data_IF_981174637880
#
_entry.id   IF_981174637880
#
_cell.length_a   1.000
_cell.length_b   1.000
_cell.length_c   1.000
_cell.angle_alpha   90.00
_cell.angle_beta   90.00
_cell.angle_gamma   90.00
#
_symmetry.space_group_name_H-M   'P 1'
#
loop_
_entity.id
_entity.type
_entity.pdbx_description
1 polymer ?
#
# COMPACT_ATOMS: atom_id res chain seq x y z
N UNK A 1 -3.20 -2.96 0.87
CA UNK A 1 -3.90 -3.50 1.46
C UNK A 1 -5.39 -3.67 0.88
N UNK A 2 -6.35 -4.54 1.96
CA UNK A 2 -7.62 -4.51 1.36
C UNK A 2 -8.34 -4.65 2.70
N UNK A 3 -9.28 -3.79 2.67
CA UNK A 3 -10.51 -3.60 3.52
C UNK A 3 -11.84 -3.70 3.73
N UNK A 4 -12.94 -4.25 4.00
CA UNK A 4 -14.23 -5.11 4.09
C UNK A 4 -15.06 -4.36 4.90
N UNK A 5 -16.37 -4.91 4.16
CA UNK A 5 -17.71 -5.31 4.49
C UNK A 5 -18.16 -3.85 5.21
N UNK A 6 -19.11 -3.11 4.89
CA UNK A 6 -20.52 -2.65 5.74
C UNK A 6 -21.46 -3.44 5.87
N UNK A 7 -22.11 -3.85 7.13
CA UNK A 7 -22.85 -5.07 7.23
C UNK A 7 -23.97 -4.70 6.99
N UNK A 8 -24.51 -5.01 5.51
CA UNK A 8 -26.04 -5.10 4.96
C UNK A 8 -26.58 -6.14 5.77
N UNK A 9 -26.41 -6.88 6.49
CA UNK A 9 -27.33 -7.92 6.87
C UNK A 9 -28.07 -7.85 8.05
N UNK A 10 -28.76 -6.27 8.12
CA UNK A 10 -29.71 -6.25 9.74
C UNK A 10 -30.99 -6.19 8.83
N UNK A 11 -31.47 -7.65 8.52
CA UNK A 11 -32.58 -7.88 7.85
C UNK A 11 -32.75 -9.55 8.11
N UNK A 12 -33.80 -9.67 9.49
CA UNK A 12 -34.56 -10.41 9.69
C UNK A 12 -32.98 -12.12 11.09
N UNK A 13 -33.31 -11.15 12.36
CA UNK A 13 -33.46 -12.27 13.38
C UNK A 13 -33.93 -11.36 14.77
N UNK A 14 -35.23 -11.08 14.82
CA UNK A 14 -35.62 -11.29 16.21
C UNK A 14 -37.38 -11.41 16.27
N UNK A 15 -37.27 -12.27 17.14
CA UNK A 15 -38.90 -12.67 17.57
C UNK A 15 -40.01 -13.67 16.40
N UNK A 16 -40.00 -14.74 16.59
CA UNK A 16 -40.85 -15.63 17.21
C UNK A 16 -40.32 -17.04 17.64
N UNK A 17 -40.51 -16.84 18.59
CA UNK A 17 -40.88 -18.49 19.70
C UNK A 17 -42.40 -18.71 19.56
N UNK A 18 -42.57 -19.72 18.69
CA UNK A 18 -43.34 -20.71 19.02
C UNK A 18 -44.08 -21.67 17.86
N UNK A 19 -44.29 -23.04 18.39
CA UNK A 19 -44.65 -24.28 17.94
C UNK A 19 -44.62 -24.12 16.36
N UNK A 20 -44.26 -25.76 16.04
CA UNK A 20 -44.79 -26.26 14.81
C UNK A 20 -44.25 -26.54 13.56
N UNK A 21 -43.85 -27.60 13.39
CA UNK A 21 -43.88 -28.74 11.69
C UNK A 21 -44.31 -27.55 11.11
N UNK A 22 -44.02 -27.02 9.97
CA UNK A 22 -43.76 -26.64 8.30
C UNK A 22 -43.01 -26.86 7.95
N UNK A 23 -42.84 -27.58 6.57
CA UNK A 23 -42.04 -28.02 5.57
C UNK A 23 -40.55 -26.93 5.32
N UNK A 24 -39.87 -27.29 5.50
CA UNK A 24 -38.45 -26.66 5.12
C UNK A 24 -38.82 -26.06 3.53
N UNK A 25 -38.76 -24.71 3.77
CA UNK A 25 -38.60 -24.07 2.57
C UNK A 25 -37.12 -24.47 1.74
N UNK A 26 -37.23 -25.14 0.38
CA UNK A 26 -36.25 -24.43 -0.69
C UNK A 26 -35.80 -23.23 -0.39
N UNK A 27 -34.65 -22.96 0.21
CA UNK A 27 -33.82 -21.97 -0.17
C UNK A 27 -33.95 -21.45 -1.34
N UNK A 28 -35.11 -20.39 -1.43
CA UNK A 28 -35.02 -19.49 -3.11
C UNK A 28 -33.45 -19.03 -3.02
N UNK A 29 -32.77 -19.76 -3.92
CA UNK A 29 -31.42 -19.50 -4.39
C UNK A 29 -31.93 -17.74 -4.72
N UNK A 30 -31.65 -16.78 -3.90
CA UNK A 30 -31.97 -15.19 -4.37
C UNK A 30 -30.61 -14.92 -5.04
N UNK A 31 -31.82 -13.85 -5.52
CA UNK A 31 -30.60 -12.85 -7.43
C UNK A 31 -29.14 -12.65 -6.40
N UNK A 32 -28.31 -13.00 -7.08
CA UNK A 32 -26.46 -13.73 -7.12
C UNK A 32 -25.96 -11.86 -6.36
N UNK A 33 -26.03 -12.70 -5.15
CA UNK A 33 -25.16 -11.58 -3.98
C UNK A 33 -23.93 -10.91 -4.69
N UNK A 34 -24.27 -9.39 -5.21
CA UNK A 34 -23.12 -8.90 -5.69
C UNK A 34 -22.27 -7.87 -4.68
N UNK A 35 -20.99 -8.55 -5.23
CA UNK A 35 -19.85 -7.94 -3.96
C UNK A 35 -19.26 -6.77 -4.55
N UNK A 36 -18.88 -6.03 -4.27
CA UNK A 36 -18.73 -4.30 -5.00
C UNK A 36 -17.59 -4.38 -4.37
N UNK A 37 -16.04 -4.37 -5.13
CA UNK A 37 -15.12 -4.09 -4.93
C UNK A 37 -14.09 -2.73 -5.57
N UNK A 38 -13.46 -1.73 -5.02
CA UNK A 38 -13.21 -0.95 -5.36
C UNK A 38 -11.58 -1.28 -5.79
N UNK A 39 -10.52 -0.40 -6.63
CA UNK A 39 -9.08 -0.97 -6.61
C UNK A 39 -9.19 0.07 -7.13
N UNK A 40 -7.44 0.69 -6.72
CA UNK A 40 -6.49 1.29 -7.93
C UNK A 40 -6.38 0.87 -9.06
N UNK A 41 -6.42 1.64 -10.52
CA UNK A 41 -5.61 1.35 -11.47
C UNK A 41 -4.39 0.15 -11.48
N UNK A 42 -4.13 -0.91 -11.27
CA UNK A 42 -3.38 -1.98 -11.73
C UNK A 42 -2.40 -1.58 -12.87
N UNK A 43 -0.90 -1.66 -12.78
CA UNK A 43 -0.29 -1.86 -14.29
C UNK A 43 -0.81 -3.71 -14.91
N UNK A 44 -1.50 -4.39 -13.79
CA UNK A 44 -1.09 -5.96 -14.47
C UNK A 44 -2.50 -6.25 -13.80
N UNK A 45 -3.66 -5.69 -14.65
CA UNK A 45 -4.92 -5.88 -14.53
C UNK A 45 -5.48 -7.01 -14.31
N UNK A 46 -4.85 -8.01 -15.23
CA UNK A 46 -5.42 -9.50 -15.43
C UNK A 46 -5.21 -10.32 -14.28
N UNK A 47 -4.14 -9.66 -13.04
CA UNK A 47 -4.11 -10.48 -11.73
C UNK A 47 -5.28 -10.52 -11.28
N UNK A 48 -5.91 -9.45 -11.00
CA UNK A 48 -7.49 -9.00 -10.19
C UNK A 48 -8.58 -10.00 -11.44
N UNK A 49 -8.47 -9.99 -11.98
CA UNK A 49 -9.53 -10.31 -13.23
C UNK A 49 -9.76 -12.19 -13.06
N UNK A 50 -8.28 -12.52 -13.01
CA UNK A 50 -8.52 -14.14 -12.79
C UNK A 50 -8.64 -13.74 -11.49
N UNK A 51 -7.97 -13.15 -10.25
CA UNK A 51 -8.54 -13.70 -8.75
C UNK A 51 -9.83 -13.38 -8.52
N UNK A 52 -10.59 -12.94 -9.22
CA UNK A 52 -12.28 -12.01 -9.26
C UNK A 52 -12.88 -13.64 -10.06
N UNK A 53 -12.50 -14.28 -10.96
CA UNK A 53 -12.60 -15.42 -11.77
C UNK A 53 -12.60 -16.52 -10.57
N UNK A 54 -11.79 -16.95 -10.21
CA UNK A 54 -11.53 -18.12 -9.38
C UNK A 54 -11.71 -17.86 -7.79
N UNK A 55 -12.38 -16.99 -7.35
CA UNK A 55 -13.12 -16.46 -6.81
C UNK A 55 -14.86 -16.87 -6.59
N UNK A 56 -15.35 -16.41 -8.05
CA UNK A 56 -16.75 -16.65 -8.39
C UNK A 56 -16.83 -17.92 -8.35
N UNK A 57 -15.94 -18.56 -8.93
CA UNK A 57 -16.11 -20.21 -9.23
C UNK A 57 -16.03 -20.93 -7.92
N UNK A 58 -15.50 -19.98 -6.91
CA UNK A 58 -15.54 -21.06 -5.68
C UNK A 58 -17.05 -20.86 -5.00
N UNK A 59 -17.23 -19.60 -5.36
CA UNK A 59 -18.68 -19.50 -4.65
C UNK A 59 -19.71 -18.62 -5.50
N UNK A 60 -20.23 -20.15 -5.85
CA UNK A 60 -21.30 -20.00 -6.61
C UNK A 60 -22.66 -19.22 -6.12
N UNK A 61 -22.99 -18.21 -6.91
CA UNK A 61 -24.29 -17.34 -6.80
C UNK A 61 -23.43 -16.05 -6.31
N UNK A 62 -22.42 -15.30 -6.45
CA UNK A 62 -21.83 -14.51 -6.28
C UNK A 62 -20.89 -13.77 -7.34
N UNK A 63 -21.50 -12.66 -7.54
CA UNK A 63 -20.83 -11.79 -8.33
C UNK A 63 -20.34 -10.66 -8.11
N UNK A 64 -18.92 -10.88 -8.12
CA UNK A 64 -17.98 -9.59 -8.14
C UNK A 64 -17.86 -8.58 -9.06
N UNK A 65 -18.64 -7.36 -8.65
CA UNK A 65 -18.11 -6.36 -9.77
C UNK A 65 -17.15 -4.92 -9.32
N UNK A 66 -15.80 -4.92 -10.06
CA UNK A 66 -15.17 -4.16 -9.75
C UNK A 66 -15.08 -2.70 -10.41
N UNK A 67 -14.91 -1.90 -9.14
CA UNK A 67 -14.87 -0.04 -9.70
C UNK A 67 -13.48 -0.34 -9.74
N UNK A 68 -12.62 0.72 -11.22
CA UNK A 68 -11.29 0.54 -10.56
C UNK A 68 -11.00 2.01 -10.77
N UNK A 69 -10.34 2.94 -9.79
CA UNK A 69 -10.20 3.84 -9.19
C UNK A 69 -8.83 4.76 -9.94
N UNK A 70 -8.42 5.66 -9.86
CA UNK A 70 -7.36 6.21 -10.05
C UNK A 70 -6.00 5.58 -9.79
N UNK A 71 -4.66 5.67 -10.29
CA UNK A 71 -3.62 5.08 -10.20
C UNK A 71 -2.44 5.63 -9.01
N UNK A 72 -3.11 7.21 -9.12
CA UNK A 72 -2.37 8.11 -8.01
C UNK A 72 -3.11 7.45 -5.98
N UNK A 73 -1.89 7.64 -5.40
CA UNK A 73 -2.45 6.64 -3.99
C UNK A 73 -3.38 8.01 -3.19
N UNK A 74 -3.11 9.37 -3.43
CA UNK A 74 -3.77 10.70 -2.81
C UNK A 74 -4.88 10.85 -3.57
N UNK A 75 -5.12 10.27 -5.00
CA UNK A 75 -6.51 10.16 -5.68
C UNK A 75 -7.24 8.93 -5.25
N UNK A 76 -6.78 7.86 -5.06
CA UNK A 76 -7.74 6.75 -4.84
C UNK A 76 -7.94 6.88 -3.04
N UNK A 77 -7.39 7.88 -2.18
CA UNK A 77 -7.68 7.72 -1.05
C UNK A 77 -8.98 8.88 -0.70
N UNK A 78 -8.58 10.07 -1.98
CA UNK A 78 -9.64 11.34 -2.06
C UNK A 78 -11.23 10.29 -2.30
N UNK A 79 -11.03 9.72 -3.13
CA UNK A 79 -12.10 8.93 -4.25
C UNK A 79 -12.92 7.91 -2.84
N UNK A 80 -12.27 7.14 -2.29
CA UNK A 80 -12.36 6.28 -1.30
C UNK A 80 -12.74 6.78 0.07
N UNK A 81 -11.81 7.92 0.48
CA UNK A 81 -12.71 8.80 1.41
C UNK A 81 -14.09 9.15 1.29
N UNK A 82 -14.31 9.66 -0.16
CA UNK A 82 -15.39 10.54 -0.88
C UNK A 82 -16.96 9.31 -0.47
N UNK A 83 -16.56 8.10 -0.80
CA UNK A 83 -17.71 7.52 -1.08
C UNK A 83 -17.81 6.95 0.23
N UNK A 84 -17.08 6.77 1.29
CA UNK A 84 -17.29 6.21 2.83
C UNK A 84 -17.52 7.54 3.43
N UNK A 85 -17.49 8.90 3.21
CA UNK A 85 -18.35 9.56 3.97
C UNK A 85 -19.75 9.88 3.38
N UNK A 86 -19.99 9.71 2.07
CA UNK A 86 -21.25 9.85 1.50
C UNK A 86 -22.22 8.03 1.71
N UNK A 87 -21.72 7.50 2.38
CA UNK A 87 -22.10 6.04 2.87
C UNK A 87 -22.73 5.73 1.08
N UNK A 88 -21.45 5.39 0.01
CA UNK A 88 -22.30 5.08 -1.04
C UNK A 88 -22.38 3.59 -0.63
N UNK A 89 -23.80 3.15 -0.95
CA UNK A 89 -24.10 1.63 -1.02
C UNK A 89 -23.65 0.89 -1.78
N UNK A 90 -22.65 1.72 -2.56
CA UNK A 90 -22.00 0.84 -3.83
C UNK A 90 -20.11 -0.11 -3.79
N UNK A 91 -19.81 0.10 -2.69
CA UNK A 91 -18.48 -0.40 -1.92
C UNK A 91 -18.29 -0.99 -1.09
N UNK A 92 -18.15 -2.82 -1.48
CA UNK A 92 -18.39 -3.44 0.06
C UNK A 92 -16.86 -4.09 0.36
N UNK A 93 -15.60 -3.49 -0.74
CA UNK A 93 -15.24 -4.20 -0.53
C UNK A 93 -14.03 -3.11 -1.14
N UNK A 94 -12.79 -2.52 -0.46
CA UNK A 94 -12.01 -1.61 -1.01
C UNK A 94 -10.46 -1.82 -0.64
N UNK A 95 -9.69 -1.41 -1.93
CA UNK A 95 -7.94 -1.12 -1.45
C UNK A 95 -7.89 -0.49 -0.80
N UNK A 96 -6.92 -0.65 0.51
CA UNK A 96 -6.36 0.72 1.88
C UNK A 96 -5.25 0.64 1.28
N UNK A 97 -4.05 1.39 1.52
CA UNK A 97 -2.88 1.86 1.24
C UNK A 97 -2.65 1.65 3.38
N UNK A 98 -1.07 1.07 3.30
CA UNK A 98 -0.87 0.58 4.66
C UNK A 98 -0.85 2.11 5.72
N UNK A 99 -0.81 3.07 4.95
CA UNK A 99 -1.20 4.02 6.37
C UNK A 99 -2.68 4.47 6.13
N UNK A 100 -3.46 3.83 5.72
CA UNK A 100 -5.46 4.28 6.20
C UNK A 100 -5.85 3.59 7.35
N UNK A 101 -5.26 2.80 7.55
CA UNK A 101 -6.21 1.38 8.62
C UNK A 101 -6.41 2.18 9.64
N UNK A 102 -5.50 3.01 10.53
CA UNK A 102 -5.54 3.81 11.42
C UNK A 102 -7.04 5.00 11.23
N UNK A 103 -6.84 5.87 10.43
CA UNK A 103 -7.69 6.69 9.87
C UNK A 103 -8.53 6.04 9.90
N UNK A 104 -9.26 5.15 9.06
CA UNK A 104 -10.40 4.65 8.65
C UNK A 104 -11.04 3.82 9.52
N UNK A 105 -10.31 3.07 10.49
CA UNK A 105 -10.96 2.85 11.47
C UNK A 105 -11.16 3.83 13.23
N UNK A 106 -10.51 4.69 12.97
CA UNK A 106 -11.09 5.87 13.72
C UNK A 106 -12.15 6.57 13.68
N UNK A 107 -12.47 6.22 12.07
CA UNK A 107 -13.63 7.42 11.51
C UNK A 107 -14.46 6.38 11.27
N UNK A 108 -14.75 4.86 11.96
CA UNK A 108 -15.58 3.70 11.99
C UNK A 108 -15.75 3.71 10.60
N UNK A 109 -15.43 3.72 9.52
CA UNK A 109 -15.33 3.54 8.32
C UNK A 109 -15.22 1.95 7.73
N UNK A 110 -14.24 1.42 8.35
CA UNK A 110 -13.54 0.11 8.46
C UNK A 110 -14.11 -0.98 9.23
N UNK A 111 -14.70 -2.08 8.74
CA UNK A 111 -15.13 -3.02 9.68
C UNK A 111 -13.93 -3.80 10.65
N UNK A 112 -13.89 -4.09 11.47
CA UNK A 112 -12.97 -4.96 11.93
C UNK A 112 -12.73 -6.36 11.89
N UNK A 113 -12.21 -7.32 11.43
CA UNK A 113 -11.74 -8.51 10.55
C UNK A 113 -11.92 -9.55 11.72
N UNK A 114 -11.81 -9.10 13.21
CA UNK A 114 -10.87 -10.52 14.18
C UNK A 114 -12.11 -11.16 13.90
N UNK A 115 -13.12 -11.13 13.73
CA UNK A 115 -13.90 -12.65 13.54
C UNK A 115 -13.29 -13.42 12.02
N UNK A 116 -13.06 -12.76 11.07
CA UNK A 116 -13.15 -13.62 9.59
C UNK A 116 -11.43 -13.99 8.88
N UNK A 117 -10.76 -13.54 9.98
CA UNK A 117 -9.30 -13.33 9.81
C UNK A 117 -8.66 -13.70 11.11
N UNK A 118 -8.93 -14.98 12.07
CA UNK A 118 -8.26 -15.03 12.70
C UNK A 118 -6.67 -15.31 12.90
N UNK A 119 -5.98 -14.69 14.39
CA UNK A 119 -4.53 -14.85 14.29
C UNK A 119 -3.73 -15.88 13.56
N UNK A 120 -4.31 -17.37 13.57
CA UNK A 120 -3.27 -18.27 12.70
C UNK A 120 -3.97 -18.12 11.48
N UNK A 121 -4.64 -17.52 10.84
CA UNK A 121 -4.43 -16.85 9.31
C UNK A 121 -3.38 -15.84 9.43
N UNK A 122 -3.61 -15.02 10.38
CA UNK A 122 -2.53 -13.83 10.14
C UNK A 122 -0.90 -13.61 10.47
N UNK A 123 -0.93 -15.03 10.82
CA UNK A 123 0.50 -15.94 11.40
C UNK A 123 1.41 -16.16 9.67
N UNK A 124 0.41 -16.76 8.54
CA UNK A 124 0.94 -16.50 7.59
C UNK A 124 1.48 -15.53 6.77
N UNK A 125 1.17 -14.16 7.33
CA UNK A 125 1.84 -12.93 6.31
C UNK A 125 2.76 -12.41 7.42
N UNK A 126 3.79 -11.82 6.60
CA UNK A 126 4.86 -10.82 7.72
C UNK A 126 4.00 -9.98 8.40
N UNK A 127 4.82 -9.65 9.66
CA UNK A 127 4.58 -9.33 11.01
C UNK A 127 4.42 -7.69 10.79
N UNK A 128 5.23 -7.13 10.15
CA UNK A 128 5.27 -5.27 9.67
C UNK A 128 3.43 -4.87 8.94
N UNK A 129 3.11 -5.89 7.54
CA UNK A 129 1.68 -5.95 7.04
C UNK A 129 0.80 -5.82 8.47
N UNK A 130 1.09 -7.00 9.19
CA UNK A 130 -0.33 -6.94 10.01
C UNK A 130 -0.43 -6.13 11.17
N UNK A 131 1.33 -5.69 12.05
CA UNK A 131 1.20 -4.15 12.56
C UNK A 131 0.31 -3.18 11.67
N UNK A 132 0.70 -2.92 10.55
CA UNK A 132 -0.14 -1.34 9.80
C UNK A 132 -1.39 -1.28 10.15
N UNK A 133 -2.12 -2.70 9.57
CA UNK A 133 -3.41 -3.18 9.73
C UNK A 133 -4.17 -3.09 10.87
N UNK A 134 -3.50 -2.74 12.06
CA UNK A 134 -4.11 -2.42 13.52
C UNK A 134 -4.20 -1.41 14.11
N UNK A 135 -5.38 -1.46 14.45
CA UNK A 135 -5.96 0.22 15.26
C UNK A 135 -6.49 -0.53 16.50
N UNK A 136 -5.89 0.57 17.65
CA UNK A 136 -6.71 0.02 18.99
C UNK A 136 -7.19 -1.63 19.24
N UNK A 137 -5.83 -2.49 18.54
CA UNK A 137 -5.64 -3.69 19.38
C UNK A 137 -6.18 -4.61 18.39
N UNK A 138 -7.14 -4.39 17.34
CA UNK A 138 -8.10 -4.76 16.51
C UNK A 138 -7.89 -4.89 15.17
N UNK A 139 -7.64 -5.70 14.24
CA UNK A 139 -7.35 -5.47 12.81
C UNK A 139 -8.28 -5.52 11.83
N UNK A 140 -7.89 -4.48 10.86
CA UNK A 140 -9.16 -3.73 10.10
C UNK A 140 -8.65 -3.56 8.46
N UNK A 141 -7.83 -4.81 8.32
CA UNK A 141 -7.25 -4.75 6.94
C UNK A 141 -6.71 -6.20 6.73
N UNK A 142 -6.82 -7.25 5.27
CA UNK A 142 -5.95 -8.28 5.21
C UNK A 142 -4.88 -7.77 3.98
N UNK A 143 -3.43 -8.24 4.23
CA UNK A 143 -2.41 -8.03 3.83
C UNK A 143 -2.73 -8.72 1.93
N UNK A 144 -2.31 -8.12 1.18
CA UNK A 144 -2.53 -8.52 -0.33
C UNK A 144 -1.60 -9.14 -1.02
N UNK A 145 -0.52 -7.78 -1.06
CA UNK A 145 0.67 -7.74 -1.23
C UNK A 145 1.69 -6.38 -0.84
N UNK A 146 2.77 -6.51 -0.43
CA UNK A 146 3.82 -5.45 0.20
C UNK A 146 4.91 -5.22 -1.19
N UNK A 147 5.43 -4.07 -1.14
CA UNK A 147 6.37 -3.37 -1.76
C UNK A 147 7.58 -3.37 -0.90
N UNK A 148 8.72 -3.36 -1.70
CA UNK A 148 10.13 -2.88 -0.38
C UNK A 148 10.92 -2.02 -1.67
N UNK A 149 11.41 -1.40 -1.03
CA UNK A 149 12.41 -0.60 -1.99
C UNK A 149 13.95 -1.23 -2.18
N UNK A 150 13.88 -1.25 -3.41
CA UNK A 150 15.37 -2.43 -3.88
C UNK A 150 16.40 -1.43 -4.87
N UNK A 151 17.43 -1.53 -4.86
CA UNK A 151 18.41 -1.07 -5.92
C UNK A 151 18.86 -1.51 -6.76
N UNK A 152 18.03 -0.85 -7.78
CA UNK A 152 18.16 -1.69 -9.70
C UNK A 152 19.87 -1.29 -9.72
N UNK A 153 20.65 -1.97 -10.71
CA UNK A 153 21.95 -0.88 -11.07
C UNK A 153 22.35 -2.23 -12.13
N UNK A 154 23.30 -1.53 -12.68
CA UNK A 154 23.47 -1.88 -14.63
C UNK A 154 24.81 -2.48 -14.03
N UNK A 155 24.84 -3.86 -13.89
CA UNK A 155 26.36 -4.76 -13.73
C UNK A 155 27.29 -4.69 -14.64
N UNK A 156 26.97 -4.53 -15.86
CA UNK A 156 28.05 -4.42 -16.94
C UNK A 156 28.89 -3.12 -16.41
N UNK A 157 28.06 -1.91 -16.27
CA UNK A 157 29.13 -0.85 -16.11
C UNK A 157 29.74 -0.57 -14.61
N UNK A 158 28.97 -1.66 -13.47
CA UNK A 158 29.77 -2.14 -12.61
C UNK A 158 31.33 -2.49 -12.46
N UNK A 159 31.14 -3.06 -13.37
CA UNK A 159 32.43 -4.72 -13.85
C UNK A 159 33.43 -3.55 -14.87
N UNK A 160 32.83 -2.84 -15.60
CA UNK A 160 33.76 -2.19 -16.24
C UNK A 160 34.48 -1.59 -15.67
N UNK A 161 34.04 -0.65 -14.78
CA UNK A 161 35.01 0.03 -13.23
C UNK A 161 35.50 -0.21 -12.56
N UNK A 162 35.33 -1.56 -12.75
CA UNK A 162 35.65 -2.82 -11.52
C UNK A 162 35.27 -2.22 -9.96
N UNK A 163 34.23 -2.30 -10.18
CA UNK A 163 32.93 -1.60 -8.91
C UNK A 163 32.35 -3.11 -7.99
N UNK A 164 32.31 -2.95 -7.18
CA UNK A 164 31.23 -4.07 -6.70
C UNK A 164 29.64 -3.12 -6.24
N UNK A 165 28.85 -3.81 -6.19
CA UNK A 165 27.77 -3.33 -6.46
C UNK A 165 27.60 -2.56 -4.39
N UNK A 166 27.28 -1.12 -4.75
CA UNK A 166 27.42 -0.20 -3.98
C UNK A 166 26.24 -0.27 -1.96
N UNK A 167 27.54 -0.26 -1.02
CA UNK A 167 26.76 -0.73 0.12
C UNK A 167 26.43 0.25 0.81
N UNK A 168 26.81 1.94 1.04
CA UNK A 168 26.30 2.72 1.08
C UNK A 168 25.75 3.96 0.48
N UNK A 169 25.14 5.03 0.27
CA UNK A 169 24.69 5.69 -0.56
C UNK A 169 26.20 6.70 -0.87
N UNK A 170 26.76 6.84 0.09
CA UNK A 170 28.35 7.56 -0.63
C UNK A 170 28.76 7.30 -1.56
N UNK A 171 28.79 6.09 -1.21
CA UNK A 171 30.07 4.74 -2.05
C UNK A 171 29.17 5.18 -3.03
N UNK A 172 27.57 4.77 -3.31
CA UNK A 172 26.61 5.04 -4.95
C UNK A 172 27.55 6.42 -5.44
N UNK A 173 27.54 7.23 -5.07
CA UNK A 173 27.32 8.88 -5.41
C UNK A 173 28.76 9.04 -5.93
N UNK A 174 30.29 8.39 -5.10
CA UNK A 174 31.71 8.33 -5.81
C UNK A 174 31.30 6.97 -6.75
N UNK A 175 30.86 5.95 -6.96
CA UNK A 175 30.70 5.20 -8.19
C UNK A 175 30.32 6.00 -9.31
N UNK A 176 28.55 6.44 -8.95
CA UNK A 176 27.97 7.33 -10.36
C UNK A 176 28.94 8.60 -10.69
N UNK A 177 29.58 9.31 -9.88
CA UNK A 177 30.43 10.19 -10.15
C UNK A 177 31.22 9.68 -11.58
N UNK A 178 32.02 8.84 -11.13
CA UNK A 178 33.41 8.08 -11.82
C UNK A 178 32.91 7.99 -13.47
N UNK A 179 32.04 6.79 -13.12
CA UNK A 179 31.03 6.10 -14.27
C UNK A 179 30.61 7.66 -15.38
N UNK A 180 29.68 8.37 -14.86
CA UNK A 180 29.32 9.94 -15.58
C UNK A 180 30.79 10.40 -15.83
N UNK A 181 31.90 10.66 -15.47
CA UNK A 181 32.68 11.26 -15.98
C UNK A 181 33.49 10.30 -17.16
N UNK A 182 33.29 9.08 -16.82
CA UNK A 182 34.41 8.21 -18.20
C UNK A 182 33.41 7.52 -19.20
N UNK A 183 31.74 8.02 -18.76
CA UNK A 183 31.68 7.01 -19.72
C UNK A 183 30.63 8.88 -20.69
N UNK A 184 31.35 8.90 -21.86
CA UNK A 184 30.86 10.35 -22.73
C UNK A 184 29.46 9.69 -23.57
N UNK A 185 28.43 9.74 -22.67
CA UNK A 185 27.09 9.13 -22.79
C UNK A 185 26.28 10.18 -22.57
N UNK A 186 25.79 10.98 -23.39
CA UNK A 186 25.20 12.56 -22.68
C UNK A 186 23.61 12.34 -22.05
N UNK A 187 23.30 11.36 -22.17
CA UNK A 187 22.12 10.51 -22.13
C UNK A 187 22.38 9.72 -21.05
N UNK A 188 23.14 9.28 -20.44
CA UNK A 188 23.59 8.27 -18.99
C UNK A 188 23.23 9.41 -17.88
N UNK A 189 22.33 9.01 -16.80
CA UNK A 189 21.92 9.30 -15.79
C UNK A 189 22.37 8.18 -14.94
N UNK A 190 22.94 8.64 -13.35
CA UNK A 190 23.23 7.22 -12.03
C UNK A 190 21.98 7.42 -11.50
N UNK A 191 21.17 8.29 -11.09
CA UNK A 191 20.36 7.69 -10.18
C UNK A 191 19.38 8.21 -10.53
N UNK A 192 17.69 7.21 -10.30
CA UNK A 192 16.49 7.78 -10.87
C UNK A 192 15.59 6.95 -9.76
N UNK A 193 15.01 8.15 -8.47
CA UNK A 193 14.06 8.20 -7.76
C UNK A 193 12.91 8.87 -7.91
N UNK A 194 12.05 8.85 -7.01
CA UNK A 194 10.89 9.48 -7.29
C UNK A 194 10.88 10.70 -6.18
N UNK A 195 11.16 11.90 -6.87
CA UNK A 195 11.61 13.32 -5.88
C UNK A 195 10.45 14.04 -6.13
N UNK A 196 9.67 13.72 -7.01
CA UNK A 196 7.99 15.08 -7.36
C UNK A 196 7.52 15.50 -5.62
N UNK A 197 6.34 15.84 -5.47
CA UNK A 197 5.78 16.56 -4.67
C UNK A 197 4.35 15.76 -4.02
N UNK A 198 4.60 14.06 -3.93
CA UNK A 198 3.59 13.33 -3.64
C UNK A 198 3.93 12.28 -2.39
N UNK A 199 3.55 11.23 -2.43
CA UNK A 199 4.13 10.20 -1.49
C UNK A 199 5.45 9.39 -1.56
N UNK A 200 5.72 9.31 -3.03
CA UNK A 200 6.97 8.92 -3.44
C UNK A 200 8.45 9.29 -2.95
N UNK A 201 7.93 10.89 -2.70
CA UNK A 201 9.26 11.53 -2.45
C UNK A 201 9.62 11.42 -0.68
N UNK A 202 8.27 11.36 0.15
CA UNK A 202 8.30 10.55 1.72
C UNK A 202 8.85 9.42 1.79
N UNK A 203 8.26 8.04 0.56
CA UNK A 203 8.90 7.00 0.86
C UNK A 203 10.28 7.31 0.33
N UNK A 204 10.50 7.81 -0.56
CA UNK A 204 12.44 7.66 -0.77
C UNK A 204 13.39 8.30 0.03
N UNK A 205 12.44 9.23 0.73
CA UNK A 205 13.32 10.14 1.43
C UNK A 205 13.34 9.58 2.91
N UNK A 206 12.38 8.49 3.29
CA UNK A 206 12.23 7.26 4.62
C UNK A 206 13.86 7.09 4.45
N UNK A 207 14.30 5.98 3.42
CA UNK A 207 15.22 5.37 3.02
C UNK A 207 16.73 5.85 3.48
N UNK A 208 17.10 7.06 3.21
CA UNK A 208 18.11 8.14 3.48
C UNK A 208 17.97 8.66 5.07
N UNK A 209 16.69 8.89 5.56
CA UNK A 209 16.71 9.31 6.99
C UNK A 209 16.85 8.49 7.91
N UNK A 210 16.08 6.98 7.58
CA UNK A 210 16.49 5.54 8.66
C UNK A 210 17.68 5.47 8.24
N UNK A 211 18.36 5.22 6.82
CA UNK A 211 19.78 4.84 6.38
C UNK A 211 21.01 5.64 7.60
N UNK A 212 20.39 6.96 7.40
CA UNK A 212 21.07 7.95 7.99
C UNK A 212 21.28 7.58 9.48
N UNK A 213 20.77 7.09 10.38
CA UNK A 213 20.20 6.89 11.83
C UNK A 213 19.30 7.92 12.45
N UNK A 214 18.55 8.71 11.68
CA UNK A 214 17.82 9.80 11.52
C UNK A 214 16.38 9.10 11.57
N UNK A 215 15.33 9.79 12.30
CA UNK A 215 13.71 9.30 12.47
C UNK A 215 13.09 10.66 11.90
N UNK A 216 11.74 10.18 11.51
CA UNK A 216 10.54 11.20 10.98
C UNK A 216 10.08 11.91 12.12
N UNK A 217 9.44 10.50 13.18
CA UNK A 217 9.08 11.18 15.00
C UNK A 217 9.40 10.24 15.54
N UNK A 218 9.47 10.63 17.06
CA UNK A 218 9.49 10.28 18.04
C UNK A 218 8.05 9.20 18.65
N UNK A 219 7.90 7.82 18.13
CA UNK A 219 7.02 6.93 18.91
C UNK A 219 6.68 7.49 19.85
N UNK A 220 7.60 7.85 21.21
CA UNK A 220 6.83 7.56 22.29
C UNK A 220 6.34 9.42 22.68
N UNK A 221 6.78 10.11 21.76
CA UNK A 221 5.98 11.66 22.37
C UNK A 221 5.13 12.11 21.08
N UNK A 222 4.82 11.41 20.05
CA UNK A 222 4.11 11.77 18.89
C UNK A 222 4.45 13.00 18.63
N UNK A 223 5.90 13.08 18.65
CA UNK A 223 6.55 14.30 18.05
C UNK A 223 7.02 14.25 16.89
N UNK A 224 7.65 15.41 16.07
CA UNK A 224 8.43 15.46 14.84
C UNK A 224 10.10 15.30 15.59
N UNK A 225 10.68 14.22 15.05
CA UNK A 225 11.88 14.02 14.38
C UNK A 225 12.98 14.31 13.71
N UNK A 226 12.60 15.05 13.06
CA UNK A 226 13.02 15.70 11.89
C UNK A 226 14.09 16.58 12.22
N UNK A 227 14.22 17.20 12.88
CA UNK A 227 14.92 18.36 13.65
C UNK A 227 16.07 17.30 13.94
N UNK A 228 16.80 16.47 14.40
CA UNK A 228 17.68 15.59 14.78
C UNK A 228 19.08 15.65 13.53
N UNK A 229 19.72 16.04 13.88
CA UNK A 229 21.05 16.16 12.92
C UNK A 229 20.87 14.95 12.04
N UNK A 230 20.99 14.07 12.32
CA UNK A 230 20.97 13.03 11.26
C UNK A 230 20.09 13.05 10.00
N UNK A 231 18.86 13.12 10.40
CA UNK A 231 17.47 13.34 9.55
C UNK A 231 17.80 15.08 8.69
N UNK A 232 18.58 15.99 9.07
CA UNK A 232 18.60 17.21 8.41
C UNK A 232 19.66 17.00 7.55
N UNK A 233 20.88 16.06 7.87
CA UNK A 233 21.82 15.55 7.06
C UNK A 233 20.98 14.79 5.85
N UNK A 234 20.60 13.81 6.08
CA UNK A 234 19.84 12.79 5.02
C UNK A 234 19.12 14.16 4.00
N UNK A 235 18.60 14.90 4.54
CA UNK A 235 17.95 15.81 3.63
C UNK A 235 19.08 16.49 2.71
N UNK A 236 19.90 16.81 3.07
CA UNK A 236 21.03 17.80 2.53
C UNK A 236 21.64 16.72 1.70
N UNK A 237 21.89 15.85 1.86
CA UNK A 237 22.50 14.94 1.08
C UNK A 237 21.93 14.45 -0.13
N UNK A 238 20.34 14.32 0.11
CA UNK A 238 19.34 13.90 -0.82
C UNK A 238 19.54 15.11 -2.09
N UNK A 239 19.20 16.00 -1.31
CA UNK A 239 19.61 17.16 -2.25
C UNK A 239 20.08 17.74 -2.75
N UNK A 240 21.66 17.74 -2.30
CA UNK A 240 22.99 18.19 -2.81
C UNK A 240 23.45 16.90 -3.90
N UNK A 241 23.60 15.64 -3.34
CA UNK A 241 24.62 14.57 -3.72
C UNK A 241 23.72 14.11 -4.81
N UNK A 242 22.40 13.88 -4.58
CA UNK A 242 21.51 12.70 -5.70
C UNK A 242 20.65 13.51 -6.52
N UNK A 243 20.10 14.51 -5.95
CA UNK A 243 18.97 15.11 -6.89
C UNK A 243 20.22 16.60 -7.40
N UNK A 244 20.67 17.42 -7.45
CA UNK A 244 22.12 17.95 -7.66
C UNK A 244 23.20 17.70 -8.50
N UNK A 245 23.28 15.99 -7.73
CA UNK A 245 25.00 15.39 -8.09
C UNK A 245 24.69 14.90 -9.14
N UNK A 246 23.80 13.15 -9.24
CA UNK A 246 23.70 12.28 -10.16
C UNK A 246 22.46 12.05 -10.43
N UNK A 247 21.10 13.28 -10.67
CA UNK A 247 19.80 12.62 -11.22
C UNK A 247 20.04 13.36 -12.21
N UNK A 248 19.07 13.29 -13.17
CA UNK A 248 18.46 13.54 -14.13
C UNK A 248 17.50 14.70 -13.58
N UNK A 249 17.38 15.73 -13.91
CA UNK A 249 15.99 16.52 -13.10
C UNK A 249 14.68 16.60 -13.22
N UNK A 250 14.45 15.74 -14.75
CA UNK A 250 13.23 14.60 -14.75
C UNK A 250 12.56 13.96 -13.01
N UNK A 251 13.62 13.73 -11.87
CA UNK A 251 12.86 12.86 -10.72
C UNK A 251 12.43 14.19 -10.06
N UNK A 252 12.19 15.16 -9.94
CA UNK A 252 11.42 16.26 -9.68
C UNK A 252 10.28 16.46 -9.87
N UNK A 253 9.64 15.77 -11.65
CA UNK A 253 8.27 15.98 -12.41
C UNK A 253 7.44 15.19 -12.31
#
# INVERSE_FOLDING_TARGET
MAAVLRASLTGALSLLSLLGFVLLPRLSYGAPAELRFVSWRSDSPWVWDQAIKDFEARNPGTKVVREIGPHSSTEFHDLVTQKLRNRDPHMDVFFMDVIWPAEFAAAGWALPLDEFFPVSEQQKFLEAPILANRYRGRIYGAPVFIDAGLLYYRRDLLAKYGFSPPQTWPELVRQARKILAEENEPQLTCYSGQFNQYEGLICNMMEYILGNGGALWDETGLSSSLQLASSKEAVRFVRDQIIWGISHRGVLA
#
